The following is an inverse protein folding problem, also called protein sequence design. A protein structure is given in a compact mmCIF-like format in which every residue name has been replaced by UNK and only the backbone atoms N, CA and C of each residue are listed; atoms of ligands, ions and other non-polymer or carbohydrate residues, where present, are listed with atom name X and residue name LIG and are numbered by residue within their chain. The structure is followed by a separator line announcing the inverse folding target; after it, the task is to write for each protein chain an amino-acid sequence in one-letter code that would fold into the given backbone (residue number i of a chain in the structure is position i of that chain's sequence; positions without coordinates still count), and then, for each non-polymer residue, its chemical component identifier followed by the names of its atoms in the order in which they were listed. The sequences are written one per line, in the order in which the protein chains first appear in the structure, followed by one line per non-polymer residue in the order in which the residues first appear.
data_IF_068946199512
#
_entry.id   IF_068946199512
#
_cell.length_a   1.000
_cell.length_b   1.000
_cell.length_c   1.000
_cell.angle_alpha   90.00
_cell.angle_beta   90.00
_cell.angle_gamma   90.00
#
_symmetry.space_group_name_H-M   'P 1'
#
loop_
_entity.id
_entity.type
_entity.pdbx_description
1 polymer ?
#
# COMPACT_ATOMS: atom_id res chain seq x y z
N UNK A 1 63.13 44.40 44.65
CA UNK A 1 63.86 43.77 46.03
C UNK A 1 63.37 41.98 46.14
N UNK A 2 64.01 41.50 45.90
CA UNK A 2 63.55 40.32 46.68
C UNK A 2 62.67 39.16 46.11
N UNK A 3 63.11 38.02 45.23
CA UNK A 3 63.63 36.74 45.56
C UNK A 3 62.14 35.66 46.19
N UNK A 4 61.86 34.64 46.14
CA UNK A 4 62.75 33.57 46.03
C UNK A 4 61.41 32.59 45.07
N UNK A 5 61.60 31.76 44.18
CA UNK A 5 61.89 30.17 43.57
C UNK A 5 61.59 29.21 44.66
N UNK A 6 61.03 28.36 44.34
CA UNK A 6 60.92 26.64 44.57
C UNK A 6 59.85 25.97 43.99
N UNK A 7 60.12 25.51 43.51
CA UNK A 7 59.91 23.47 43.05
C UNK A 7 58.64 22.79 42.65
N UNK A 8 58.38 22.37 41.58
CA UNK A 8 58.12 21.38 41.07
C UNK A 8 57.30 20.31 41.79
N UNK A 9 56.26 19.74 41.21
CA UNK A 9 55.73 18.43 41.88
C UNK A 9 55.12 17.96 40.04
N UNK A 10 55.33 17.10 39.50
CA UNK A 10 55.11 16.45 38.42
C UNK A 10 53.94 15.26 38.85
N UNK A 11 53.02 15.43 38.85
CA UNK A 11 51.55 14.31 39.01
C UNK A 11 50.98 14.24 37.48
N UNK A 12 51.89 12.94 37.12
CA UNK A 12 50.90 12.41 36.18
C UNK A 12 49.80 11.81 36.45
N UNK A 13 48.66 12.99 35.85
CA UNK A 13 47.33 12.30 35.48
C UNK A 13 47.68 11.69 34.53
N UNK A 14 46.88 9.91 34.90
CA UNK A 14 46.59 9.38 33.71
C UNK A 14 45.21 9.46 33.17
N UNK A 15 45.36 9.54 31.29
CA UNK A 15 43.78 9.61 31.34
C UNK A 15 43.99 8.33 31.07
N UNK A 16 42.29 8.05 31.61
CA UNK A 16 41.54 6.62 31.85
C UNK A 16 40.95 7.04 30.22
N UNK A 17 41.36 6.54 29.00
CA UNK A 17 40.45 6.49 27.75
C UNK A 17 39.55 5.92 27.87
N UNK A 18 38.38 5.43 28.81
CA UNK A 18 37.20 4.62 28.23
C UNK A 18 36.98 4.53 26.80
N UNK A 19 37.49 3.02 26.28
CA UNK A 19 37.28 2.77 24.95
C UNK A 19 35.94 2.07 25.36
N UNK A 20 35.03 3.45 24.65
CA UNK A 20 33.85 3.16 24.32
C UNK A 20 34.00 1.94 23.34
N UNK A 21 33.42 0.37 23.80
CA UNK A 21 33.24 -0.48 23.25
C UNK A 21 31.53 -0.31 22.31
N UNK A 22 32.05 -0.20 21.09
CA UNK A 22 31.02 0.03 20.29
C UNK A 22 29.98 -1.40 20.48
N UNK A 23 29.23 -1.45 20.85
CA UNK A 23 27.94 -1.87 20.87
C UNK A 23 27.53 -2.31 19.48
N UNK A 24 27.98 -3.45 19.14
CA UNK A 24 27.44 -3.87 17.43
C UNK A 24 25.98 -3.91 17.27
N UNK A 25 25.71 -3.15 16.62
CA UNK A 25 24.49 -2.98 15.57
C UNK A 25 23.87 -4.02 15.92
N UNK A 26 22.46 -3.99 16.15
CA UNK A 26 21.48 -4.70 16.14
C UNK A 26 21.77 -4.63 14.01
N UNK A 27 21.22 -5.56 13.28
CA UNK A 27 21.26 -6.06 12.44
C UNK A 27 19.90 -5.43 12.00
N UNK A 28 19.69 -4.28 11.40
CA UNK A 28 18.60 -3.50 11.10
C UNK A 28 17.48 -4.43 9.91
N UNK A 29 16.50 -5.61 10.46
CA UNK A 29 16.07 -6.19 9.77
C UNK A 29 15.23 -5.52 9.09
N UNK A 30 15.16 -5.62 7.61
CA UNK A 30 14.87 -4.90 6.75
C UNK A 30 13.28 -5.71 6.47
N UNK A 31 12.21 -4.42 6.76
CA UNK A 31 10.64 -4.65 6.65
C UNK A 31 10.63 -5.56 5.18
N UNK A 32 9.94 -6.87 5.77
CA UNK A 32 9.39 -7.73 4.97
C UNK A 32 7.89 -6.98 4.61
N UNK A 33 7.54 -6.85 2.94
CA UNK A 33 6.53 -6.07 3.12
C UNK A 33 6.18 -6.94 1.86
N UNK A 34 4.74 -7.60 2.01
CA UNK A 34 4.01 -8.59 0.82
C UNK A 34 3.21 -7.83 0.31
N UNK A 35 3.19 -8.85 -1.56
CA UNK A 35 1.93 -7.56 -2.61
C UNK A 35 1.79 -9.05 -3.25
N UNK A 36 0.51 -8.32 -3.97
CA UNK A 36 0.10 -9.27 -5.20
C UNK A 36 0.37 -8.42 -6.32
N UNK A 37 1.09 -9.44 -6.92
CA UNK A 37 2.17 -9.53 -8.40
C UNK A 37 3.70 -9.83 -8.43
N UNK A 38 3.99 -9.71 -9.28
CA UNK A 38 5.42 -9.50 -9.69
C UNK A 38 6.50 -8.94 -8.78
N UNK A 39 7.71 -9.15 -9.27
CA UNK A 39 9.15 -7.85 -8.88
C UNK A 39 8.57 -6.44 -10.21
N UNK A 40 8.95 -5.46 -10.23
CA UNK A 40 8.57 -4.18 -10.98
C UNK A 40 7.05 -3.81 -10.84
N UNK A 41 5.85 -4.49 -10.13
CA UNK A 41 4.54 -4.54 -10.01
C UNK A 41 4.56 -3.02 -9.67
N UNK A 42 3.13 -2.57 -10.09
CA UNK A 42 2.81 -0.83 -9.51
C UNK A 42 2.98 -1.23 -8.13
N UNK A 43 2.14 -2.34 -7.29
CA UNK A 43 2.15 -2.59 -5.52
C UNK A 43 3.65 -2.56 -5.36
N UNK A 44 4.60 -2.78 -5.41
CA UNK A 44 6.00 -2.75 -5.41
C UNK A 44 6.29 -1.84 -5.35
N UNK A 45 6.21 -0.71 -6.16
CA UNK A 45 6.76 0.62 -6.45
C UNK A 45 5.94 1.12 -5.39
N UNK A 46 4.59 1.09 -5.49
CA UNK A 46 3.78 1.83 -3.96
C UNK A 46 4.64 1.55 -2.67
N UNK A 47 4.81 0.59 -2.64
CA UNK A 47 5.42 -0.21 -1.41
C UNK A 47 6.85 1.04 -1.11
N UNK A 48 7.76 0.95 -2.09
CA UNK A 48 8.63 1.62 -2.36
C UNK A 48 8.87 3.05 -2.16
N UNK A 49 7.57 3.96 -2.51
CA UNK A 49 7.46 5.30 -2.85
C UNK A 49 6.96 5.48 -1.23
N UNK A 50 6.34 4.80 -0.43
CA UNK A 50 5.83 4.91 0.95
C UNK A 50 6.67 4.56 1.90
N UNK A 51 7.10 3.56 1.92
CA UNK A 51 8.36 3.28 2.76
C UNK A 51 9.97 3.21 2.87
N UNK A 52 9.70 3.76 1.30
CA UNK A 52 11.78 3.66 0.97
C UNK A 52 12.14 2.60 0.48
N UNK A 53 13.07 2.39 -0.05
CA UNK A 53 14.20 1.36 -0.46
C UNK A 53 14.33 -0.03 0.23
N UNK A 54 14.59 0.63 1.29
CA UNK A 54 15.36 -0.71 2.43
C UNK A 54 14.28 -1.40 2.70
N UNK A 55 13.38 -1.37 2.25
CA UNK A 55 12.40 -2.95 2.06
C UNK A 55 13.03 -3.83 1.50
N UNK A 56 12.49 -4.94 1.63
CA UNK A 56 12.14 -6.20 1.15
C UNK A 56 10.84 -6.82 0.32
N UNK A 57 10.67 -6.78 -0.30
CA UNK A 57 9.45 -7.22 -1.17
C UNK A 57 9.49 -8.65 -1.38
N UNK A 58 8.04 -8.93 -1.36
CA UNK A 58 7.62 -10.14 -0.83
C UNK A 58 6.09 -10.42 -2.03
N UNK A 59 6.43 -10.61 -3.40
CA UNK A 59 5.58 -10.67 -4.45
C UNK A 59 4.76 -12.28 -3.72
N UNK A 60 3.60 -11.90 -4.00
CA UNK A 60 2.47 -13.06 -4.16
C UNK A 60 1.37 -12.94 -5.57
N UNK A 61 1.34 -14.63 -6.17
CA UNK A 61 0.80 -14.50 -6.97
C UNK A 61 -0.99 -13.87 -6.90
N UNK A 62 -1.26 -14.12 -5.67
CA UNK A 62 -3.03 -13.65 -5.07
C UNK A 62 -3.36 -12.78 -3.97
N UNK A 63 -4.30 -11.72 -4.32
CA UNK A 63 -4.17 -11.24 -2.78
C UNK A 63 -4.89 -12.45 -1.31
N UNK A 64 -5.04 -13.72 -1.99
CA UNK A 64 -4.98 -14.47 -0.72
C UNK A 64 -3.46 -14.92 -0.26
N UNK A 65 -2.97 -15.19 -1.26
CA UNK A 65 -1.59 -15.72 -0.69
C UNK A 65 -0.64 -14.89 -0.16
N UNK A 66 -0.84 -13.03 -0.65
CA UNK A 66 -0.38 -11.97 0.18
C UNK A 66 -0.92 -11.77 1.63
N UNK A 67 -1.94 -12.11 1.94
CA UNK A 67 -2.82 -11.60 3.16
C UNK A 67 -2.46 -12.91 3.85
N UNK A 68 -1.99 -14.08 3.83
CA UNK A 68 -1.73 -15.24 4.16
C UNK A 68 -0.25 -15.40 4.99
N UNK A 69 0.45 -14.66 4.05
CA UNK A 69 2.22 -14.34 4.29
C UNK A 69 2.67 -13.82 5.38
N UNK A 70 1.41 -12.90 5.56
CA UNK A 70 1.32 -12.20 6.94
C UNK A 70 1.12 -13.15 8.30
N UNK A 71 0.29 -14.32 8.15
CA UNK A 71 -0.61 -14.79 8.99
C UNK A 71 0.73 -15.83 9.32
N UNK A 72 1.14 -15.93 8.10
CA UNK A 72 2.37 -17.46 8.37
C UNK A 72 3.98 -16.67 8.68
N UNK A 73 3.76 -15.27 8.76
CA UNK A 73 5.26 -14.57 9.35
C UNK A 73 6.49 -14.28 8.31
N UNK A 74 6.07 -14.71 6.75
CA UNK A 74 6.58 -14.62 5.55
C UNK A 74 7.42 -13.15 5.35
N UNK A 75 5.98 -12.39 5.85
CA UNK A 75 5.87 -10.79 5.80
C UNK A 75 5.46 -9.79 6.97
N UNK A 76 6.26 -8.89 7.66
CA UNK A 76 5.75 -7.90 8.44
C UNK A 76 4.72 -7.00 8.08
N UNK A 77 4.57 -6.63 6.91
CA UNK A 77 3.35 -5.83 6.46
C UNK A 77 2.98 -6.11 4.80
N UNK A 78 1.62 -5.59 4.81
CA UNK A 78 1.14 -5.91 3.07
C UNK A 78 0.87 -4.42 2.56
N UNK A 79 0.94 -4.21 1.19
CA UNK A 79 0.82 -3.25 0.62
C UNK A 79 -0.14 -3.65 -0.38
N UNK A 80 -1.60 -3.34 -0.63
CA UNK A 80 -2.74 -3.80 -1.04
C UNK A 80 -3.35 -2.95 -1.83
N UNK A 81 -3.63 -3.25 -3.27
CA UNK A 81 -4.91 -2.17 -3.82
C UNK A 81 -5.96 -1.85 -3.38
N UNK A 82 -7.02 -0.78 -3.03
CA UNK A 82 -8.48 -1.21 -2.49
C UNK A 82 -8.84 -0.38 -3.74
N UNK A 83 -8.54 0.46 -4.26
CA UNK A 83 -9.54 1.29 -5.42
C UNK A 83 -8.60 2.02 -6.78
N UNK A 84 -9.23 1.34 -7.69
CA UNK A 84 -8.38 2.09 -8.79
C UNK A 84 -9.47 3.39 -9.30
N UNK A 85 -8.96 4.60 -9.93
CA UNK A 85 -10.16 5.46 -10.55
C UNK A 85 -10.53 5.37 -11.67
N UNK A 86 -10.36 4.28 -12.61
CA UNK A 86 -11.35 3.95 -13.90
C UNK A 86 -12.17 2.33 -13.49
N UNK A 87 -11.26 1.16 -12.91
CA UNK A 87 -11.64 0.20 -12.21
C UNK A 87 -12.60 0.09 -11.27
N UNK A 88 -12.49 0.93 -10.62
CA UNK A 88 -13.53 1.04 -9.06
C UNK A 88 -12.41 0.45 -8.36
N UNK A 89 -13.53 -0.36 -6.91
CA UNK A 89 -12.37 -0.78 -5.72
C UNK A 89 -12.32 -2.42 -6.00
N UNK A 90 -11.00 -2.56 -5.12
CA UNK A 90 -10.83 -4.42 -5.47
C UNK A 90 -11.03 -5.00 -4.22
N UNK A 91 -12.69 -5.31 -4.65
CA UNK A 91 -13.38 -6.31 -3.83
C UNK A 91 -13.09 -7.37 -3.29
N UNK A 92 -11.95 -7.87 -3.49
CA UNK A 92 -11.48 -9.30 -2.65
C UNK A 92 -10.49 -8.76 -1.83
N UNK A 93 -10.23 -7.52 -1.73
CA UNK A 93 -8.96 -6.74 -0.74
C UNK A 93 -9.73 -6.62 0.59
N UNK A 94 -11.27 -6.04 0.09
CA UNK A 94 -12.25 -5.66 1.03
C UNK A 94 -12.74 -6.74 1.79
N UNK A 95 -13.24 -7.76 1.63
CA UNK A 95 -13.34 -8.97 2.16
C UNK A 95 -12.19 -10.01 2.47
N UNK A 96 -10.85 -10.19 2.27
CA UNK A 96 -10.07 -10.51 3.05
C UNK A 96 -9.53 -9.44 4.00
N UNK A 97 -9.72 -8.38 3.85
CA UNK A 97 -9.18 -7.15 5.24
C UNK A 97 -9.92 -7.72 6.14
N UNK A 98 -12.00 -7.65 6.03
CA UNK A 98 -12.62 -8.16 7.37
C UNK A 98 -12.37 -10.11 7.68
N UNK A 99 -11.75 -10.72 6.92
CA UNK A 99 -11.69 -11.51 7.20
C UNK A 99 -10.08 -12.19 8.05
N UNK A 100 -9.13 -10.81 7.91
CA UNK A 100 -8.28 -10.87 8.43
C UNK A 100 -8.01 -10.11 10.28
N UNK A 101 -6.91 -10.29 10.46
CA UNK A 101 -6.44 -9.21 11.97
C UNK A 101 -5.86 -8.17 11.65
N UNK A 102 -5.85 -7.63 9.91
CA UNK A 102 -4.93 -6.60 9.53
C UNK A 102 -5.54 -5.12 9.81
N UNK A 103 -5.31 -3.73 10.29
CA UNK A 103 -5.23 -3.06 10.06
C UNK A 103 -4.65 -1.44 9.09
N UNK A 104 -5.70 -0.92 8.59
CA UNK A 104 -5.14 0.43 8.20
C UNK A 104 -4.42 1.43 8.21
N UNK A 105 -2.83 1.42 8.27
CA UNK A 105 -2.42 2.32 9.03
C UNK A 105 -1.38 3.47 8.24
N UNK A 106 -1.42 3.36 6.80
CA UNK A 106 -1.42 4.15 5.57
C UNK A 106 -1.64 4.23 4.32
N UNK A 107 -1.69 5.34 3.53
CA UNK A 107 -2.29 4.91 2.15
C UNK A 107 -1.20 6.04 0.90
N UNK A 108 -0.91 5.30 0.00
CA UNK A 108 -0.47 5.74 -1.11
C UNK A 108 -1.43 5.94 -2.39
N UNK A 109 -1.46 6.65 -2.98
CA UNK A 109 -2.13 7.19 -4.39
C UNK A 109 -0.85 6.79 -5.57
N UNK A 110 -1.24 6.00 -6.47
CA UNK A 110 0.15 5.69 -7.15
C UNK A 110 -0.32 6.28 -8.65
N UNK A 111 0.07 6.87 -9.52
CA UNK A 111 -0.64 7.13 -10.94
C UNK A 111 -0.17 5.74 -11.65
N UNK A 112 -1.47 5.05 -12.85
CA UNK A 112 -1.14 3.49 -13.14
C UNK A 112 -0.75 4.25 -14.63
N UNK A 113 0.89 4.52 -15.12
CA UNK A 113 1.22 4.46 -16.46
C UNK A 113 1.79 3.37 -16.73
N UNK A 114 1.17 3.11 -18.40
CA UNK A 114 1.74 1.86 -19.12
C UNK A 114 2.60 2.29 -19.82
N UNK A 115 3.84 1.52 -20.36
CA UNK A 115 4.22 1.46 -21.39
C UNK A 115 4.45 0.14 -21.87
N UNK A 116 4.86 0.32 -23.36
CA UNK A 116 5.47 -0.79 -24.05
C UNK A 116 6.77 -1.42 -23.77
N UNK A 117 7.39 -2.43 -23.69
CA UNK A 117 8.28 -2.54 -22.89
C UNK A 117 8.88 -4.00 -24.06
N UNK A 118 9.81 -4.00 -24.66
CA UNK A 118 10.52 -5.24 -25.21
C UNK A 118 12.10 -5.56 -24.75
N UNK A 119 12.39 -6.32 -25.59
CA UNK A 119 13.99 -6.78 -25.52
C UNK A 119 15.06 -5.60 -26.01
N UNK A 120 15.55 -5.31 -25.44
CA UNK A 120 17.08 -4.73 -26.19
C UNK A 120 17.21 -5.07 -27.27
N UNK A 121 16.81 -3.53 -28.21
CA UNK A 121 17.12 -3.65 -29.83
C UNK A 121 16.19 -3.93 -30.47
N UNK A 122 14.78 -4.52 -30.01
CA UNK A 122 13.67 -4.32 -30.45
C UNK A 122 13.12 -3.28 -31.07
N UNK A 123 12.04 -2.92 -31.55
CA UNK A 123 11.65 -1.93 -32.55
C UNK A 123 10.19 -2.17 -32.64
N UNK A 124 9.50 -0.95 -32.74
CA UNK A 124 7.50 -1.09 -32.79
C UNK A 124 7.52 -1.68 -34.27
N UNK A 125 8.16 -0.88 -34.98
CA UNK A 125 7.98 -1.89 -36.13
C UNK A 125 7.95 -3.02 -36.39
N UNK A 126 8.90 -3.72 -35.56
CA UNK A 126 9.43 -5.61 -35.29
C UNK A 126 8.16 -6.11 -35.26
N UNK A 127 7.62 -5.54 -34.29
CA UNK A 127 6.32 -5.82 -33.12
C UNK A 127 5.53 -6.59 -33.62
N UNK A 128 5.36 -8.25 -33.52
CA UNK A 128 3.97 -8.96 -33.71
C UNK A 128 2.84 -9.14 -32.43
N UNK A 129 3.53 -9.32 -31.94
CA UNK A 129 2.51 -9.59 -30.59
C UNK A 129 2.65 -8.60 -29.12
N UNK A 130 1.75 -7.87 -28.31
CA UNK A 130 2.15 -7.72 -26.97
C UNK A 130 1.04 -8.33 -26.09
N UNK A 131 2.07 -8.52 -24.63
CA UNK A 131 1.73 -9.64 -23.65
C UNK A 131 1.40 -8.54 -22.28
N UNK A 132 0.04 -8.72 -21.92
CA UNK A 132 -0.32 -7.90 -19.58
C UNK A 132 -1.51 -8.49 -19.82
N UNK A 133 -1.89 -8.04 -18.41
CA UNK A 133 -3.25 -8.21 -17.79
C UNK A 133 -4.32 -7.50 -18.91
N UNK A 134 -5.54 -8.22 -18.83
CA UNK A 134 -6.56 -7.96 -19.79
C UNK A 134 -7.33 -6.59 -19.32
N UNK A 135 -7.01 -6.19 -18.42
CA UNK A 135 -7.43 -4.71 -17.69
C UNK A 135 -6.42 -3.66 -18.44
N UNK A 136 -4.83 -3.92 -18.42
CA UNK A 136 -3.93 -3.29 -19.07
C UNK A 136 -4.30 -2.95 -20.69
N UNK A 137 -4.70 -4.05 -21.06
CA UNK A 137 -4.43 -4.35 -22.34
C UNK A 137 -5.87 -3.10 -22.90
N UNK A 138 -6.78 -3.72 -22.03
CA UNK A 138 -8.38 -2.50 -22.59
C UNK A 138 -7.73 -1.08 -22.35
N UNK A 139 -7.17 -0.61 -21.34
CA UNK A 139 -6.84 0.32 -20.60
C UNK A 139 -5.63 1.53 -22.11
N UNK A 140 -5.34 0.57 -22.81
CA UNK A 140 -4.32 1.10 -23.97
C UNK A 140 -5.07 0.96 -25.78
N UNK A 141 -6.11 0.85 -25.62
CA UNK A 141 -7.00 0.65 -26.76
C UNK A 141 -6.38 1.69 -27.87
N UNK A 142 -6.81 2.59 -27.55
CA UNK A 142 -5.82 3.89 -28.49
C UNK A 142 -4.46 3.22 -29.18
N UNK A 143 -4.23 3.02 -28.76
CA UNK A 143 -2.62 2.67 -28.97
C UNK A 143 -3.14 1.39 -30.06
N UNK A 144 -3.41 0.16 -29.71
CA UNK A 144 -4.04 -1.12 -30.82
C UNK A 144 -4.65 -0.74 -31.82
N UNK A 145 -5.44 0.39 -31.78
CA UNK A 145 -6.26 1.14 -32.94
C UNK A 145 -5.18 1.49 -33.77
N UNK A 146 -4.38 2.70 -33.68
CA UNK A 146 -3.39 2.65 -34.23
C UNK A 146 -1.98 1.85 -34.70
N UNK A 147 -2.41 0.71 -34.17
CA UNK A 147 -1.10 -0.39 -34.06
C UNK A 147 -1.78 -1.64 -34.38
N UNK A 148 -2.77 -1.53 -35.67
CA UNK A 148 -3.71 -2.83 -36.32
C UNK A 148 -3.26 -4.34 -36.19
N UNK A 149 -1.92 -4.53 -36.66
CA UNK A 149 -1.03 -5.44 -36.65
C UNK A 149 -0.39 -6.19 -35.25
N UNK A 150 -0.92 -5.47 -34.22
CA UNK A 150 -0.31 -5.81 -33.30
C UNK A 150 -1.34 -6.51 -32.68
N UNK A 151 -0.88 -8.27 -32.40
CA UNK A 151 -1.82 -9.56 -31.49
C UNK A 151 -1.88 -8.97 -29.64
N UNK A 152 -2.78 -8.79 -29.47
CA UNK A 152 -3.04 -8.80 -27.77
C UNK A 152 -3.00 -9.97 -27.63
N UNK A 153 -1.59 -10.21 -26.00
CA UNK A 153 -2.09 -11.75 -25.33
C UNK A 153 -2.18 -11.56 -24.11
N UNK A 154 -3.36 -11.90 -23.62
CA UNK A 154 -3.48 -12.23 -22.13
C UNK A 154 -2.77 -12.79 -21.98
N UNK A 155 -2.37 -11.98 -20.51
CA UNK A 155 -1.56 -12.40 -19.25
C UNK A 155 -1.77 -12.65 -17.96
N UNK A 156 -1.43 -12.97 -16.78
CA UNK A 156 -2.19 -12.83 -15.20
C UNK A 156 -1.61 -11.80 -14.65
N UNK A 157 -0.30 -11.19 -15.47
CA UNK A 157 -0.50 -9.53 -14.56
C UNK A 157 0.91 -8.86 -15.38
N UNK A 158 1.00 -7.64 -15.23
CA UNK A 158 1.69 -6.40 -16.23
C UNK A 158 2.85 -6.77 -15.75
N UNK A 159 3.84 -6.84 -15.01
CA UNK A 159 5.13 -7.13 -14.54
C UNK A 159 5.84 -8.40 -15.05
N UNK A 160 5.07 -9.77 -14.86
CA UNK A 160 5.17 -10.76 -15.32
C UNK A 160 5.31 -10.98 -16.76
N UNK A 161 4.27 -10.56 -17.32
CA UNK A 161 4.55 -10.24 -18.97
C UNK A 161 5.84 -9.82 -19.55
N UNK A 162 6.14 -8.55 -18.81
CA UNK A 162 7.26 -8.08 -19.32
C UNK A 162 8.68 -8.85 -18.84
N UNK A 163 8.66 -9.89 -17.90
CA UNK A 163 9.58 -10.22 -17.72
C UNK A 163 9.45 -11.55 -18.61
N UNK A 164 8.92 -12.27 -18.58
CA UNK A 164 8.41 -13.67 -19.66
C UNK A 164 8.90 -13.40 -20.85
N UNK A 165 8.47 -12.08 -21.40
CA UNK A 165 8.84 -11.60 -23.13
C UNK A 165 10.73 -11.84 -22.82
N UNK A 166 11.23 -10.99 -21.38
CA UNK A 166 12.28 -10.67 -21.83
C UNK A 166 13.08 -11.87 -21.94
N UNK A 167 12.98 -12.70 -21.26
CA UNK A 167 13.53 -14.18 -20.58
C UNK A 167 13.25 -15.18 -22.50
N UNK A 168 12.04 -15.04 -22.80
CA UNK A 168 12.13 -15.34 -24.23
C UNK A 168 13.33 -15.15 -25.24
N UNK A 169 14.29 -13.62 -25.06
CA UNK A 169 14.51 -12.92 -25.72
C UNK A 169 13.95 -12.28 -26.86
N UNK A 170 12.50 -13.07 -27.19
CA UNK A 170 12.01 -12.23 -28.57
C UNK A 170 11.93 -10.70 -28.92
N UNK A 171 12.24 -10.72 -29.84
CA UNK A 171 12.13 -8.95 -30.56
C UNK A 171 11.15 -8.51 -31.14
N UNK A 172 9.95 -9.50 -31.00
CA UNK A 172 8.86 -9.40 -32.15
C UNK A 172 8.05 -9.34 -30.94
N UNK A 173 8.16 -9.56 -29.82
CA UNK A 173 7.14 -10.03 -28.53
C UNK A 173 7.53 -8.33 -27.95
N UNK A 174 6.86 -7.95 -27.05
CA UNK A 174 6.42 -6.69 -26.05
C UNK A 174 5.63 -7.38 -24.57
N UNK A 175 5.58 -6.21 -23.69
CA UNK A 175 4.86 -6.72 -22.43
C UNK A 175 4.33 -5.15 -22.10
N UNK A 176 3.50 -4.95 -21.52
CA UNK A 176 2.91 -3.48 -21.53
C UNK A 176 2.66 -3.37 -19.82
N UNK A 177 3.55 -2.59 -19.00
CA UNK A 177 3.84 -2.43 -17.62
C UNK A 177 4.39 -1.23 -17.28
N UNK A 178 4.66 -1.17 -16.10
CA UNK A 178 4.73 0.00 -15.64
C UNK A 178 6.68 0.16 -15.82
N UNK A 179 7.41 1.46 -15.20
CA UNK A 179 8.57 1.11 -15.87
C UNK A 179 9.26 0.83 -14.93
N UNK A 180 8.92 0.67 -13.40
CA UNK A 180 9.82 -0.25 -12.79
C UNK A 180 9.91 -1.73 -13.10
N UNK A 181 9.11 -2.87 -14.10
CA UNK A 181 9.37 -3.96 -14.63
C UNK A 181 10.07 -3.45 -15.90
N UNK A 182 10.54 -2.22 -16.55
CA UNK A 182 11.70 -2.14 -17.66
C UNK A 182 12.85 -1.93 -17.23
N UNK A 183 12.68 -1.55 -15.56
CA UNK A 183 13.96 -1.48 -14.83
C UNK A 183 14.64 -2.41 -14.79
N UNK A 184 13.60 -3.35 -13.59
CA UNK A 184 13.77 -4.47 -13.20
C UNK A 184 14.57 -5.72 -14.00
N UNK A 185 13.67 -5.65 -14.84
CA UNK A 185 14.12 -6.79 -15.91
C UNK A 185 15.12 -6.73 -17.16
N UNK A 186 15.30 -5.23 -17.29
CA UNK A 186 16.26 -5.05 -18.08
C UNK A 186 15.74 -4.49 -19.78
N UNK A 187 14.58 -4.34 -19.28
CA UNK A 187 13.51 -4.08 -20.68
C UNK A 187 13.74 -2.76 -21.43
N UNK A 188 13.53 -2.61 -22.55
CA UNK A 188 13.16 -1.10 -23.55
C UNK A 188 12.19 -0.57 -23.59
N UNK A 189 12.33 0.27 -23.28
CA UNK A 189 10.55 1.89 -23.08
C UNK A 189 10.44 1.46 -24.43
N UNK A 190 9.44 1.25 -25.75
CA UNK A 190 9.54 1.63 -26.81
C UNK A 190 8.55 2.11 -27.01
N UNK A 191 7.44 2.41 -26.49
CA UNK A 191 6.87 3.73 -26.38
C UNK A 191 6.30 3.79 -24.79
N UNK A 192 5.87 5.35 -24.34
CA UNK A 192 5.59 5.76 -23.18
C UNK A 192 4.42 5.86 -23.30
N UNK A 193 4.00 5.80 -21.81
CA UNK A 193 2.47 6.17 -21.38
C UNK A 193 1.41 6.24 -22.37
N UNK A 194 1.12 4.67 -22.87
CA UNK A 194 0.28 4.39 -24.09
C UNK A 194 -1.03 4.22 -23.65
N UNK A 195 -1.84 4.40 -22.32
CA UNK A 195 -2.81 4.27 -21.27
C UNK A 195 -3.91 5.45 -22.04
N UNK A 196 -5.07 5.59 -22.19
CA UNK A 196 -5.89 6.09 -23.23
C UNK A 196 -6.57 7.28 -22.22
N UNK A 197 -6.24 7.08 -20.86
CA UNK A 197 -6.33 7.83 -19.55
C UNK A 197 -5.75 8.08 -18.83
N UNK A 198 -5.08 9.60 -19.34
CA UNK A 198 -4.00 9.90 -18.09
C UNK A 198 -4.07 10.31 -16.65
N UNK A 199 -5.78 10.34 -16.29
CA UNK A 199 -6.11 10.58 -14.90
C UNK A 199 -6.51 8.66 -14.11
N UNK A 200 -5.41 8.01 -14.38
CA UNK A 200 -5.51 6.56 -13.74
C UNK A 200 -4.42 6.35 -13.00
N UNK A 201 -5.22 5.99 -11.74
CA UNK A 201 -4.72 6.41 -10.01
C UNK A 201 -5.43 5.23 -9.67
N UNK A 202 -4.02 4.48 -8.61
CA UNK A 202 -4.96 3.19 -8.10
C UNK A 202 -4.53 3.76 -6.27
N UNK A 203 -4.88 3.91 -5.57
CA UNK A 203 -5.19 3.72 -4.15
C UNK A 203 -4.94 2.76 -3.64
N UNK A 204 -3.27 2.58 -2.37
CA UNK A 204 -2.94 1.69 -1.80
C UNK A 204 -2.78 1.53 -0.88
N UNK A 205 -3.35 0.84 0.07
CA UNK A 205 -3.20 1.12 1.80
C UNK A 205 -2.37 -0.17 2.42
N UNK A 206 -1.36 0.28 3.26
CA UNK A 206 -0.52 0.15 3.95
C UNK A 206 -1.17 -1.17 5.32
N UNK A 207 -0.96 -2.27 5.18
CA UNK A 207 -1.53 -3.18 6.31
C UNK A 207 -0.75 -3.30 7.11
N UNK A 208 -1.17 -3.40 8.56
CA UNK A 208 -0.14 -4.03 9.44
C UNK A 208 -1.14 -4.93 10.78
N UNK A 209 -0.63 -6.20 11.40
CA UNK A 209 -1.25 -6.66 11.62
C UNK A 209 -1.27 -6.09 13.73
N UNK A 210 -2.99 -6.25 14.19
CA UNK A 210 -2.97 -5.52 15.27
C UNK A 210 -3.25 -6.39 16.16
N UNK A 211 -2.97 -6.07 17.48
CA UNK A 211 -3.12 -6.98 18.84
C UNK A 211 -4.70 -6.16 19.20
N UNK A 212 -5.27 -7.28 18.87
CA UNK A 212 -6.77 -6.75 19.67
C UNK A 212 -6.78 -7.65 20.92
N UNK A 213 -6.94 -6.76 22.62
CA UNK A 213 -7.11 -6.99 23.57
C UNK A 213 -8.42 -8.06 23.18
N UNK A 214 -8.66 -9.40 23.81
CA UNK A 214 -9.72 -9.81 23.89
C UNK A 214 -10.17 -10.71 22.29
N UNK A 215 -9.62 -10.52 21.77
CA UNK A 215 -9.71 -11.93 20.37
C UNK A 215 -8.84 -12.88 20.76
N UNK A 216 -9.57 -13.75 21.85
CA UNK A 216 -8.80 -15.10 22.22
C UNK A 216 -8.87 -16.46 20.86
N UNK A 217 -8.47 -15.95 19.86
CA UNK A 217 -8.31 -17.08 18.71
C UNK A 217 -7.55 -17.99 19.10
N UNK A 218 -7.53 -19.41 20.21
CA UNK A 218 -6.44 -19.99 19.78
C UNK A 218 -5.82 -20.89 18.85
N UNK A 219 -5.84 -20.31 17.66
CA UNK A 219 -5.35 -20.67 16.08
C UNK A 219 -4.23 -20.12 15.92
N UNK A 220 -4.58 -18.47 16.41
CA UNK A 220 -3.37 -17.64 16.35
C UNK A 220 -1.98 -17.23 17.41
N UNK A 221 -0.96 -17.62 17.50
CA UNK A 221 0.04 -17.48 18.65
C UNK A 221 0.12 -15.63 18.14
N UNK A 222 0.30 -14.79 19.43
CA UNK A 222 0.27 -13.23 19.18
C UNK A 222 1.26 -13.11 18.14
N UNK A 223 1.28 -12.59 16.88
CA UNK A 223 1.99 -11.77 16.14
C UNK A 223 3.04 -10.84 16.95
N UNK A 224 4.04 -11.39 17.73
CA UNK A 224 4.78 -10.51 17.99
C UNK A 224 4.89 -9.50 17.05
N UNK A 225 4.75 -8.33 17.23
CA UNK A 225 5.41 -6.70 16.98
C UNK A 225 6.73 -7.33 16.32
N UNK A 226 7.29 -7.69 15.17
CA UNK A 226 8.96 -7.32 14.95
C UNK A 226 9.57 -5.80 15.29
N UNK A 227 10.47 -5.85 15.76
CA UNK A 227 11.41 -5.08 15.44
C UNK A 227 10.86 -3.84 14.37
N UNK A 228 11.17 -4.57 13.10
CA UNK A 228 11.01 -3.55 12.10
C UNK A 228 9.69 -2.84 11.86
N UNK A 229 9.02 -3.65 12.38
CA UNK A 229 7.04 -3.08 12.23
C UNK A 229 7.18 -2.14 13.10
N UNK A 230 7.94 -2.03 14.96
CA UNK A 230 7.72 -1.35 16.11
C UNK A 230 8.53 0.37 15.33
N UNK A 231 10.04 0.10 14.65
CA UNK A 231 10.76 0.81 13.83
C UNK A 231 9.42 1.59 12.56
N UNK A 232 8.95 0.76 11.61
CA UNK A 232 7.84 1.64 11.10
C UNK A 232 6.98 2.80 11.92
N UNK A 233 6.10 2.01 12.44
CA UNK A 233 5.23 2.75 13.35
C UNK A 233 5.40 3.98 14.28
N UNK A 234 6.26 3.83 14.83
CA UNK A 234 7.36 5.12 15.15
C UNK A 234 7.17 6.11 14.15
N UNK A 235 7.99 5.82 12.99
CA UNK A 235 8.75 6.88 11.75
C UNK A 235 7.41 7.20 11.07
N UNK A 236 6.62 6.56 11.04
CA UNK A 236 5.67 6.73 9.38
C UNK A 236 4.77 7.98 9.76
N UNK A 237 4.36 8.43 11.28
CA UNK A 237 3.63 9.45 11.09
C UNK A 237 4.67 10.64 10.97
N UNK A 238 5.82 10.62 10.89
CA UNK A 238 6.68 11.80 10.55
C UNK A 238 7.07 12.24 9.41
N UNK A 239 7.44 10.77 8.69
CA UNK A 239 7.64 10.48 7.34
C UNK A 239 6.38 10.92 6.55
N UNK A 240 4.97 10.39 6.61
CA UNK A 240 3.65 11.01 5.97
C UNK A 240 3.53 12.73 6.31
N UNK A 241 4.04 13.01 7.64
CA UNK A 241 3.96 14.68 7.35
C UNK A 241 4.78 15.56 7.17
N UNK A 242 5.90 14.84 7.19
CA UNK A 242 7.19 15.69 5.81
C UNK A 242 6.71 15.66 4.24
N UNK A 243 5.83 15.03 4.17
CA UNK A 243 5.21 14.97 3.11
C UNK A 243 3.74 15.83 2.54
N UNK A 244 3.08 16.04 3.65
CA UNK A 244 2.07 16.73 3.58
C UNK A 244 2.19 18.50 3.87
N UNK A 245 2.05 19.23 2.89
CA UNK A 245 1.85 20.39 3.47
C UNK A 245 0.62 21.10 4.21
N UNK A 246 -0.34 20.28 4.63
CA UNK A 246 -1.95 20.42 4.93
C UNK A 246 -1.94 20.37 6.33
N UNK A 247 -2.52 20.96 6.96
CA UNK A 247 -3.04 19.91 8.41
C UNK A 247 -3.14 18.68 8.79
N UNK A 248 -2.89 18.38 10.05
CA UNK A 248 -3.21 17.10 10.18
C UNK A 248 -4.58 16.82 10.21
N UNK A 249 -4.70 16.07 8.85
CA UNK A 249 -6.10 15.44 8.82
C UNK A 249 -6.40 13.80 8.95
N UNK A 250 -7.27 13.35 9.99
CA UNK A 250 -7.55 12.19 9.93
C UNK A 250 -8.17 11.20 9.08
N UNK A 251 -8.26 10.03 8.13
CA UNK A 251 -9.01 9.32 7.23
C UNK A 251 -9.47 7.94 8.36
N UNK A 252 -10.52 7.76 8.39
CA UNK A 252 -11.18 6.38 8.95
C UNK A 252 -11.78 5.21 7.80
N UNK A 253 -11.33 4.39 7.70
CA UNK A 253 -12.07 3.55 7.07
C UNK A 253 -12.72 2.08 7.67
N UNK A 254 -14.16 2.12 7.75
CA UNK A 254 -14.73 1.14 8.37
C UNK A 254 -16.05 0.74 7.50
N UNK A 255 -16.31 -0.61 8.03
CA UNK A 255 -16.88 -1.77 7.38
C UNK A 255 -18.18 -1.81 8.31
N UNK A 256 -19.89 -2.01 8.01
CA UNK A 256 -20.64 -1.82 8.55
C UNK A 256 -21.87 -2.64 7.97
N UNK A 257 -22.78 -3.23 8.62
CA UNK A 257 -24.01 -3.82 8.64
C UNK A 257 -25.47 -3.45 8.78
N UNK A 258 -26.13 -2.81 8.18
CA UNK A 258 -27.49 -2.26 8.65
C UNK A 258 -28.83 -2.88 8.42
N UNK A 259 -29.89 -2.82 9.63
CA UNK A 259 -30.95 -3.68 9.45
C UNK A 259 -31.59 -3.34 8.24
N UNK A 260 -32.18 -4.26 7.69
CA UNK A 260 -33.09 -4.29 6.09
C UNK A 260 -34.12 -3.53 6.72
N UNK A 261 -34.29 -1.91 6.34
CA UNK A 261 -35.57 -0.91 6.91
C UNK A 261 -35.43 0.17 6.08
N UNK A 262 -36.19 0.69 5.81
CA UNK A 262 -36.58 1.79 5.20
C UNK A 262 -35.79 2.97 5.83
N UNK A 263 -35.33 3.50 5.81
CA UNK A 263 -33.86 4.77 6.65
C UNK A 263 -32.84 4.22 7.06
N UNK A 264 -32.51 3.07 7.40
CA UNK A 264 -31.34 2.54 7.98
C UNK A 264 -30.05 3.08 7.52
N UNK A 265 -29.84 3.48 6.12
CA UNK A 265 -28.52 3.84 5.82
C UNK A 265 -28.65 5.22 6.00
N UNK A 266 -29.53 6.05 5.88
CA UNK A 266 -29.40 7.29 6.24
C UNK A 266 -29.40 7.25 7.92
N UNK A 267 -30.20 6.75 8.57
CA UNK A 267 -29.31 6.86 10.28
C UNK A 267 -28.11 6.51 10.28
N UNK A 268 -27.20 5.79 9.64
CA UNK A 268 -26.28 5.51 9.59
C UNK A 268 -24.98 6.66 9.27
N UNK A 269 -25.72 7.05 8.24
CA UNK A 269 -25.14 8.72 7.93
C UNK A 269 -25.31 9.55 8.48
N UNK A 270 -26.35 9.70 9.10
CA UNK A 270 -26.83 11.02 9.87
C UNK A 270 -25.20 11.39 10.90
N UNK A 271 -24.97 10.77 11.69
CA UNK A 271 -23.88 11.17 12.76
C UNK A 271 -22.86 11.80 12.17
N UNK A 272 -22.28 11.44 11.06
CA UNK A 272 -21.10 11.76 10.24
C UNK A 272 -21.49 13.48 9.82
N UNK A 273 -22.53 13.28 9.17
CA UNK A 273 -23.44 14.93 8.55
C UNK A 273 -23.68 16.10 9.80
N UNK A 274 -24.04 15.35 11.65
CA UNK A 274 -23.45 16.20 12.49
C UNK A 274 -22.39 16.92 13.07
N UNK A 275 -21.79 15.73 12.77
CA UNK A 275 -20.28 15.93 13.61
C UNK A 275 -19.55 16.67 12.30
N UNK A 276 -20.05 16.76 11.28
CA UNK A 276 -19.34 17.60 10.54
C UNK A 276 -18.00 16.97 9.40
N UNK A 277 -18.34 15.81 9.46
CA UNK A 277 -17.32 14.34 8.88
C UNK A 277 -17.79 14.75 7.57
N UNK A 278 -16.77 14.47 6.80
CA UNK A 278 -16.81 14.41 5.18
C UNK A 278 -16.57 12.84 4.73
N UNK A 279 -17.84 12.42 4.28
CA UNK A 279 -17.96 11.01 3.33
C UNK A 279 -17.49 11.13 2.32
N UNK A 280 -15.76 10.44 1.89
CA UNK A 280 -15.28 10.14 0.94
C UNK A 280 -15.73 9.20 -0.30
N UNK A 281 -16.10 8.05 0.62
CA UNK A 281 -17.19 6.85 -0.12
C UNK A 281 -17.63 6.18 0.46
N UNK A 282 -18.40 5.50 -0.32
CA UNK A 282 -19.33 4.83 -0.08
C UNK A 282 -19.77 3.38 -1.05
N UNK A 283 -19.52 2.15 -0.15
CA UNK A 283 -19.70 1.26 -1.22
C UNK A 283 -20.35 -0.22 -0.48
N UNK A 284 -21.47 -0.71 -1.24
CA UNK A 284 -22.57 -1.50 -0.53
C UNK A 284 -21.82 -2.91 -1.43
N UNK A 285 -21.86 -3.92 -0.63
CA UNK A 285 -21.84 -5.42 -1.38
C UNK A 285 -22.55 -6.24 -0.31
N UNK A 286 -23.45 -7.06 -1.22
CA UNK A 286 -23.82 -8.36 -0.68
C UNK A 286 -23.11 -9.75 0.16
N UNK A 287 -23.64 -9.72 1.21
CA UNK A 287 -23.16 -10.46 2.11
C UNK A 287 -23.16 -12.07 1.61
N UNK A 288 -21.95 -12.82 1.27
CA UNK A 288 -22.35 -13.98 0.73
C UNK A 288 -22.90 -14.83 1.59
N UNK A 289 -23.96 -15.97 1.63
CA UNK A 289 -24.31 -16.98 2.13
C UNK A 289 -25.99 -16.05 2.61
N UNK A 290 -25.93 -14.66 2.82
CA UNK A 290 -27.32 -13.97 3.31
C UNK A 290 -27.93 -12.92 2.22
N UNK A 291 -29.02 -13.61 1.33
CA UNK A 291 -29.60 -12.76 -0.20
C UNK A 291 -30.03 -11.63 1.01
N UNK A 292 -29.40 -10.58 -0.31
CA UNK A 292 -30.52 -9.41 0.51
C UNK A 292 -30.08 -8.42 1.69
N UNK A 293 -29.03 -9.07 2.06
CA UNK A 293 -28.32 -8.43 3.15
C UNK A 293 -27.20 -7.82 2.82
N UNK A 294 -26.57 -6.63 2.94
CA UNK A 294 -25.29 -5.83 2.88
C UNK A 294 -24.79 -5.46 3.53
N UNK A 295 -23.42 -5.53 2.67
CA UNK A 295 -22.32 -4.81 4.07
C UNK A 295 -21.49 -3.71 3.32
N UNK A 296 -21.63 -2.45 4.47
CA UNK A 296 -20.95 -1.06 3.82
C UNK A 296 -19.87 -0.66 3.93
N UNK A 297 -19.06 -0.28 3.11
CA UNK A 297 -17.71 0.22 3.16
C UNK A 297 -17.59 1.75 3.31
N UNK A 298 -16.79 2.31 4.23
CA UNK A 298 -17.17 4.11 3.94
C UNK A 298 -15.87 4.11 4.34
N UNK A 299 -15.48 5.54 4.05
CA UNK A 299 -14.22 5.77 4.25
C UNK A 299 -14.93 7.57 4.94
N UNK A 300 -14.43 8.45 5.46
CA UNK A 300 -14.78 9.34 6.60
C UNK A 300 -13.31 9.99 6.71
N UNK A 301 -13.02 11.51 6.55
CA UNK A 301 -11.90 12.09 7.06
C UNK A 301 -12.43 13.62 7.76
N UNK A 302 -11.70 13.69 9.05
CA UNK A 302 -12.04 14.99 9.55
C UNK A 302 -10.91 15.42 10.31
N UNK A 303 -10.85 16.79 10.29
CA UNK A 303 -9.39 17.17 10.73
C UNK A 303 -9.95 17.72 12.47
N UNK A 304 -11.17 17.35 13.20
CA UNK A 304 -11.57 17.03 14.37
C UNK A 304 -11.74 15.59 14.84
N UNK A 305 -10.92 15.16 15.75
CA UNK A 305 -10.57 13.25 16.08
C UNK A 305 -11.66 13.25 17.33
N UNK A 306 -11.79 14.43 17.93
CA UNK A 306 -13.10 14.30 18.76
C UNK A 306 -14.31 14.20 18.46
N UNK A 307 -14.56 14.94 17.42
CA UNK A 307 -16.07 14.91 16.94
C UNK A 307 -15.91 13.25 15.54
N UNK A 308 -14.89 12.97 15.35
CA UNK A 308 -15.25 11.46 14.98
C UNK A 308 -15.62 10.22 15.93
N UNK A 309 -14.97 10.51 17.15
CA UNK A 309 -15.08 9.59 18.24
C UNK A 309 -17.16 9.60 18.87
N UNK A 310 -17.57 10.86 18.99
CA UNK A 310 -18.80 11.37 18.97
C UNK A 310 -19.65 10.51 18.03
N UNK A 311 -18.96 10.70 16.96
CA UNK A 311 -19.85 10.29 15.72
C UNK A 311 -20.00 8.83 15.56
N UNK A 312 -18.64 7.84 15.79
CA UNK A 312 -18.91 6.62 16.07
C UNK A 312 -19.40 5.69 17.24
N UNK A 313 -20.03 6.80 18.32
CA UNK A 313 -20.58 6.45 19.39
C UNK A 313 -22.20 6.21 19.19
N UNK A 314 -23.23 7.14 18.25
CA UNK A 314 -23.92 7.39 17.78
C UNK A 314 -24.31 6.45 16.74
N UNK A 315 -23.24 6.01 16.25
CA UNK A 315 -23.52 5.09 14.41
C UNK A 315 -23.65 3.57 15.12
N UNK A 316 -22.77 3.39 16.60
CA UNK A 316 -23.04 1.90 16.84
C UNK A 316 -24.08 1.45 16.93
N UNK A 317 -25.24 2.84 17.32
CA UNK A 317 -26.76 2.26 17.84
C UNK A 317 -27.37 2.31 16.70
N UNK A 318 -26.95 2.75 15.52
CA UNK A 318 -27.68 2.18 14.01
C UNK A 318 -26.91 1.06 13.41
N UNK A 319 -26.09 0.47 14.20
CA UNK A 319 -25.13 -0.67 12.99
C UNK A 319 -25.47 -2.62 13.84
N UNK A 320 -25.91 -2.71 13.19
CA UNK A 320 -25.64 -4.15 13.83
C UNK A 320 -24.39 -5.11 13.69
N UNK A 321 -23.71 -4.52 13.04
CA UNK A 321 -21.96 -4.70 13.20
C UNK A 321 -21.43 -3.54 12.67
N UNK A 322 -20.31 -3.23 13.04
CA UNK A 322 -19.43 -1.75 12.86
C UNK A 322 -17.79 -2.80 12.70
N UNK A 323 -16.83 -2.60 12.33
CA UNK A 323 -15.52 -2.87 12.33
C UNK A 323 -14.87 -1.54 11.63
N UNK A 324 -13.93 -1.34 12.37
CA UNK A 324 -12.81 -0.36 12.22
C UNK A 324 -11.71 -1.06 11.43
N UNK A 325 -11.47 -0.68 10.40
CA UNK A 325 -10.51 -0.94 8.82
C UNK A 325 -9.09 -0.80 9.52
N UNK A 326 -9.08 0.67 9.74
CA UNK A 326 -8.05 1.43 10.54
C UNK A 326 -8.55 3.27 9.96
N UNK A 327 -7.39 3.82 10.98
CA UNK A 327 -7.15 5.15 11.17
C UNK A 327 -5.69 5.52 10.97
N UNK A 328 -6.12 6.33 9.74
CA UNK A 328 -4.96 6.85 9.41
C UNK A 328 -4.70 8.14 8.76
N UNK A 329 -3.56 8.96 8.44
CA UNK A 329 -3.38 9.95 7.47
C UNK A 329 -3.59 10.03 6.06
N UNK A 330 -4.55 10.52 5.72
CA UNK A 330 -5.14 10.70 4.23
C UNK A 330 -3.55 10.39 3.42
N UNK A 331 -3.82 9.85 2.32
CA UNK A 331 -2.45 10.09 1.16
C UNK A 331 -2.62 11.62 0.80
N UNK A 332 -1.29 11.94 0.15
CA UNK A 332 -1.15 13.05 -0.25
C UNK A 332 -1.86 13.00 -2.01
N UNK A 333 -2.43 14.04 -2.18
CA UNK A 333 -3.00 13.98 -3.70
C UNK A 333 -1.84 13.79 -4.86
N UNK A 334 -2.08 13.06 -5.47
CA UNK A 334 -0.93 12.65 -6.36
C UNK A 334 -1.15 13.84 -7.54
N UNK A 335 -0.96 15.12 -7.28
CA UNK A 335 -0.87 16.19 -8.28
C UNK A 335 -0.49 17.08 -7.43
N UNK A 336 0.30 16.98 -6.40
CA UNK A 336 0.93 17.91 -5.31
C UNK A 336 2.80 17.65 -5.81
#
# INVERSE_FOLDING_TARGET
MALWAGCAGVASSRQTVLTISSMSGSKNSSLRVAFQGEHGAFSEAAAIQLLGESITAVPRATFDSAFRAIAEGAAEALLAPVENSLAGSVVRVYDLLLESNLEIVAEIILPIEHHLIGCPGATLDGLQSVASHPMALAQCERFFLSHPRLKRVPAEDTAGSVRDVLASGNKSAAGIAGRQAATRYGGAILAESIQDNAENFTRFVLLLPVHREGAVDPLHSPIATSPAVTDLMRELPARLAERSQRPPSLKLSLALRLAHKPGALLAALEPFAHHGINLLKIESRPIHGTPWEYQFFLDVQTDAPTQLEAALNELRSATSFLRILGRYPPALDASA
#
